data_IF_817477882597
#
_entry.id   IF_817477882597
#
_cell.length_a   1.000
_cell.length_b   1.000
_cell.length_c   1.000
_cell.angle_alpha   90.00
_cell.angle_beta   90.00
_cell.angle_gamma   90.00
#
_symmetry.space_group_name_H-M   'P 1'
#
loop_
_entity.id
_entity.type
_entity.pdbx_description
1 polymer ?
#
# COMPACT_ATOMS: atom_id res chain seq x y z
N UNK A 1 -24.06 -2.13 12.77
CA UNK A 1 -24.26 -2.04 11.17
C UNK A 1 -22.90 -2.08 11.14
N UNK A 2 -21.63 -3.17 10.71
CA UNK A 2 -20.71 -3.39 10.49
C UNK A 2 -20.11 -2.17 9.65
N UNK A 3 -19.31 -1.31 10.23
CA UNK A 3 -18.50 -0.13 9.35
C UNK A 3 -17.63 -0.58 7.68
N UNK A 4 -17.96 -0.32 6.65
CA UNK A 4 -17.09 -1.04 5.30
C UNK A 4 -15.93 0.05 5.20
N UNK A 5 -15.08 -0.39 4.76
CA UNK A 5 -14.42 -0.20 3.88
C UNK A 5 -13.98 1.22 3.32
N UNK A 6 -15.55 1.28 2.77
CA UNK A 6 -15.07 2.89 2.26
C UNK A 6 -15.59 3.97 3.24
N UNK A 7 -16.28 3.72 3.67
CA UNK A 7 -16.35 4.35 5.23
C UNK A 7 -15.45 4.35 6.15
N UNK A 8 -14.23 3.58 6.18
CA UNK A 8 -13.24 3.87 7.38
C UNK A 8 -11.98 4.97 6.09
N UNK A 9 -12.47 4.46 5.17
CA UNK A 9 -11.47 5.53 4.00
C UNK A 9 -11.79 6.85 4.13
N UNK A 10 -13.41 6.80 4.32
CA UNK A 10 -13.88 8.29 4.40
C UNK A 10 -13.22 8.91 5.61
N UNK A 11 -13.87 8.36 6.58
CA UNK A 11 -13.51 8.99 8.02
C UNK A 11 -11.33 9.04 7.77
N UNK A 12 -10.72 8.22 7.49
CA UNK A 12 -9.27 8.51 7.39
C UNK A 12 -8.95 9.89 6.82
N UNK A 13 -9.23 10.35 5.22
CA UNK A 13 -9.22 11.17 4.80
C UNK A 13 -9.75 12.27 5.61
N UNK A 14 -11.09 12.40 6.06
CA UNK A 14 -11.89 13.87 6.48
C UNK A 14 -11.05 13.89 7.98
N UNK A 15 -10.28 12.81 8.53
CA UNK A 15 -9.42 13.31 9.67
C UNK A 15 -8.40 13.82 9.09
N UNK A 16 -7.57 13.71 8.13
CA UNK A 16 -6.63 14.40 7.39
C UNK A 16 -6.86 15.93 6.85
N UNK A 17 -7.65 15.72 6.02
CA UNK A 17 -7.80 16.66 5.00
C UNK A 17 -8.87 17.99 5.65
N UNK A 18 -9.95 17.60 6.45
CA UNK A 18 -10.97 18.59 6.74
C UNK A 18 -11.99 18.54 5.66
N UNK A 19 -12.51 19.37 5.38
CA UNK A 19 -13.34 19.94 4.51
C UNK A 19 -13.64 19.97 3.23
N UNK A 20 -12.41 19.67 2.35
CA UNK A 20 -12.20 19.67 0.88
C UNK A 20 -11.31 18.19 0.69
N UNK A 21 -11.71 17.27 1.16
CA UNK A 21 -10.99 16.01 1.26
C UNK A 21 -11.24 15.66 -0.16
N UNK A 22 -11.79 15.36 -0.90
CA UNK A 22 -12.34 14.94 -2.18
C UNK A 22 -11.29 15.76 -3.38
N UNK A 23 -11.15 16.74 -3.04
CA UNK A 23 -10.59 18.00 -4.40
C UNK A 23 -9.32 17.71 -3.76
N UNK A 24 -8.87 17.73 -2.73
CA UNK A 24 -7.38 17.60 -2.38
C UNK A 24 -6.65 16.32 -2.75
N UNK A 25 -7.52 15.38 -2.58
CA UNK A 25 -6.93 13.75 -3.13
C UNK A 25 -6.95 13.72 -4.90
N UNK A 26 -8.10 13.96 -5.27
CA UNK A 26 -8.39 14.24 -6.57
C UNK A 26 -7.19 14.93 -7.24
N UNK A 27 -6.81 16.18 -6.60
CA UNK A 27 -5.59 16.79 -7.39
C UNK A 27 -4.56 16.10 -6.98
N UNK A 28 -4.11 15.76 -6.16
CA UNK A 28 -3.10 14.93 -5.27
C UNK A 28 -2.23 13.26 -5.97
N UNK A 29 -3.57 12.65 -6.40
CA UNK A 29 -3.67 11.40 -7.18
C UNK A 29 -4.13 11.55 -8.57
N UNK A 30 -4.15 12.99 -9.58
CA UNK A 30 -4.60 13.16 -10.52
C UNK A 30 -6.01 11.98 -11.01
N UNK A 31 -6.99 12.27 -9.86
CA UNK A 31 -8.18 11.04 -10.41
C UNK A 31 -9.21 12.26 -9.86
N UNK A 32 -10.71 12.03 -10.01
CA UNK A 32 -11.44 13.13 -10.77
C UNK A 32 -12.58 12.41 -8.97
N UNK A 33 -12.77 13.73 -8.54
CA UNK A 33 -13.58 13.95 -7.26
C UNK A 33 -14.25 12.46 -6.92
N UNK A 34 -15.40 12.53 -8.22
CA UNK A 34 -16.04 11.35 -8.17
C UNK A 34 -15.50 10.21 -7.99
N UNK A 35 -14.42 9.67 -8.72
CA UNK A 35 -13.54 8.37 -8.08
C UNK A 35 -13.00 8.17 -6.57
N UNK A 36 -13.00 9.47 -5.84
CA UNK A 36 -12.96 9.47 -4.70
C UNK A 36 -13.97 9.35 -3.71
N UNK A 37 -15.02 9.98 -4.13
CA UNK A 37 -16.39 9.42 -3.58
C UNK A 37 -17.04 8.21 -3.69
N UNK A 38 -16.49 7.32 -5.19
CA UNK A 38 -16.66 5.69 -5.26
C UNK A 38 -15.88 5.17 -4.33
N UNK A 39 -15.10 5.37 -3.68
CA UNK A 39 -13.99 4.68 -2.78
C UNK A 39 -14.65 4.81 -1.74
N UNK A 40 -15.40 5.85 -1.23
CA UNK A 40 -16.19 6.30 -0.07
C UNK A 40 -17.41 4.99 -0.05
N UNK A 41 -17.75 4.41 -0.81
CA UNK A 41 -18.86 3.75 -0.80
C UNK A 41 -18.32 2.45 -1.15
N UNK A 42 -17.26 2.13 -1.29
CA UNK A 42 -16.46 0.92 -1.79
C UNK A 42 -16.65 -0.11 -0.37
N UNK A 43 -16.85 -1.74 -1.09
CA UNK A 43 -16.80 -2.58 0.34
C UNK A 43 -15.07 -3.42 0.33
N UNK A 44 -14.69 -2.77 -0.72
CA UNK A 44 -13.71 -3.75 -1.50
C UNK A 44 -12.27 -2.68 -1.52
N UNK A 45 -10.93 -3.12 -0.99
CA UNK A 45 -9.87 -2.29 -1.02
C UNK A 45 -9.23 -2.62 -2.60
N UNK A 46 -9.83 -1.36 -2.63
CA UNK A 46 -8.93 -1.14 -4.49
C UNK A 46 -7.62 -0.67 -4.53
N UNK A 47 -7.06 -0.75 -5.76
CA UNK A 47 -5.56 -0.88 -6.18
C UNK A 47 -5.66 0.94 -5.69
N UNK A 48 -5.94 1.88 -5.95
CA UNK A 48 -5.90 3.56 -5.87
C UNK A 48 -5.96 3.72 -4.04
N UNK A 49 -7.04 3.05 -3.16
CA UNK A 49 -7.30 3.22 -2.34
C UNK A 49 -5.75 2.90 -1.24
N UNK A 50 -5.15 1.62 -1.66
CA UNK A 50 -4.31 1.22 -0.87
C UNK A 50 -3.03 2.30 -1.27
N UNK A 51 -2.85 2.30 -2.27
CA UNK A 51 -2.23 3.28 -3.25
C UNK A 51 -1.96 4.78 -2.29
N UNK A 52 -3.33 5.79 -1.99
CA UNK A 52 -3.42 6.42 -1.48
C UNK A 52 -3.24 6.02 0.55
N UNK A 53 -3.55 5.28 1.10
CA UNK A 53 -3.36 4.78 2.49
C UNK A 53 -1.80 4.72 2.53
N UNK A 54 -1.25 3.85 1.67
CA UNK A 54 -0.17 3.79 1.79
C UNK A 54 1.24 5.48 1.93
N UNK A 55 0.35 6.20 0.87
CA UNK A 55 1.12 7.60 0.50
C UNK A 55 0.39 8.83 1.91
N UNK A 56 -0.55 8.55 2.35
CA UNK A 56 -1.04 9.15 3.09
C UNK A 56 -0.80 8.55 4.42
N UNK A 57 0.14 8.04 4.46
CA UNK A 57 -0.04 6.72 6.46
C UNK A 57 -1.09 6.49 6.72
N UNK A 58 -1.79 6.19 6.39
CA UNK A 58 -3.23 5.61 6.68
C UNK A 58 -2.93 3.95 7.10
N UNK A 59 -3.67 3.37 7.70
CA UNK A 59 -3.32 1.85 8.12
C UNK A 59 -4.16 1.05 7.56
N UNK A 60 -3.66 -0.08 6.19
CA UNK A 60 -4.49 -0.62 5.95
C UNK A 60 -5.36 -1.96 6.49
N UNK A 61 -4.60 -2.72 7.83
CA UNK A 61 -5.41 -3.04 8.54
C UNK A 61 -6.25 -2.49 9.35
N UNK A 62 -6.41 -0.96 9.65
CA UNK A 62 -8.15 -0.42 9.76
C UNK A 62 -8.44 -0.25 8.67
N UNK A 63 -7.97 -0.04 7.72
CA UNK A 63 -9.34 0.12 6.48
C UNK A 63 -9.83 -1.48 5.78
N UNK A 64 -8.88 -2.27 6.33
CA UNK A 64 -9.67 -3.61 5.93
C UNK A 64 -10.27 -3.81 6.93
N UNK A 65 -10.18 -4.36 8.23
CA UNK A 65 -10.99 -4.84 9.36
C UNK A 65 -11.18 -3.85 10.83
N UNK A 66 -11.02 -2.84 10.02
CA UNK A 66 -11.29 -1.77 11.61
C UNK A 66 -10.59 -1.98 12.93
N UNK A 67 -9.33 -2.57 12.47
CA UNK A 67 -8.19 -2.59 13.82
C UNK A 67 -6.90 -2.09 13.77
N UNK A 68 -6.67 -1.24 14.96
CA UNK A 68 -5.56 -0.84 15.01
C UNK A 68 -5.82 0.75 14.69
N UNK A 69 -4.81 1.59 14.69
CA UNK A 69 -4.94 2.99 14.41
C UNK A 69 -4.82 3.34 13.14
N UNK A 70 -5.62 4.69 12.98
CA UNK A 70 -6.24 5.21 11.50
C UNK A 70 -4.79 5.39 10.64
N UNK A 71 -4.24 6.13 11.27
CA UNK A 71 -2.73 6.57 10.33
C UNK A 71 -1.77 5.56 11.87
N UNK A 72 -0.72 5.25 10.87
CA UNK A 72 0.56 5.23 11.15
C UNK A 72 1.53 6.05 11.66
N UNK A 73 2.22 6.21 12.63
CA UNK A 73 3.06 7.37 13.19
C UNK A 73 4.25 7.14 12.06
N UNK A 74 4.22 7.63 11.54
CA UNK A 74 5.68 7.97 10.63
C UNK A 74 6.18 8.56 10.61
N UNK A 75 6.99 8.85 12.02
CA UNK A 75 8.04 9.15 13.13
C UNK A 75 8.76 7.45 13.10
N UNK A 76 7.93 6.60 12.34
CA UNK A 76 8.78 4.83 12.93
C UNK A 76 8.69 4.70 11.40
N UNK A 77 8.12 4.86 10.34
CA UNK A 77 7.63 4.19 9.02
C UNK A 77 7.42 4.16 7.68
N UNK A 78 8.57 5.57 7.90
CA UNK A 78 9.31 6.15 6.21
C UNK A 78 10.03 4.78 5.86
N UNK A 79 9.68 4.35 4.65
CA UNK A 79 10.07 3.08 4.45
C UNK A 79 11.80 2.90 4.54
N UNK A 80 12.01 2.27 5.57
CA UNK A 80 13.49 1.56 5.27
C UNK A 80 13.42 0.80 4.24
N UNK A 81 14.06 1.12 3.29
CA UNK A 81 14.76 -0.49 2.71
C UNK A 81 15.09 -1.28 3.73
N UNK A 82 14.49 -2.43 3.66
CA UNK A 82 14.69 -3.10 5.14
C UNK A 82 16.24 -3.74 4.30
N UNK A 83 16.91 -3.13 5.12
CA UNK A 83 18.85 -4.03 5.16
C UNK A 83 18.53 -5.40 5.13
N UNK A 84 18.65 -5.93 4.12
CA UNK A 84 17.94 -7.74 4.28
C UNK A 84 19.36 -7.86 5.03
N UNK A 85 19.77 -8.47 6.35
CA UNK A 85 20.85 -8.50 6.41
C UNK A 85 21.09 -10.34 5.90
N UNK A 86 22.37 -10.60 6.57
CA UNK A 86 22.95 -11.65 5.83
C UNK A 86 21.70 -12.83 6.18
N UNK A 87 21.16 -13.06 7.25
CA UNK A 87 20.52 -14.08 7.48
C UNK A 87 18.88 -14.28 6.52
N UNK A 88 18.76 -13.00 6.78
CA UNK A 88 17.47 -12.46 6.14
C UNK A 88 17.02 -13.20 4.76
N UNK A 89 18.33 -12.52 4.02
CA UNK A 89 18.62 -13.19 2.98
C UNK A 89 18.65 -14.78 2.49
N UNK A 90 19.31 -15.29 3.31
CA UNK A 90 19.71 -16.80 3.75
C UNK A 90 18.24 -17.82 3.44
N UNK A 91 17.66 -16.97 4.11
CA UNK A 91 15.95 -17.68 4.36
C UNK A 91 14.99 -16.92 3.39
N UNK A 92 15.32 -15.40 2.65
CA UNK A 92 14.07 -15.81 1.05
C UNK A 92 15.31 -16.75 0.10
N UNK A 93 16.28 -16.84 0.13
CA UNK A 93 17.03 -17.73 -0.57
C UNK A 93 16.73 -19.38 -0.28
N UNK A 94 16.32 -19.62 0.67
CA UNK A 94 15.52 -21.45 1.10
C UNK A 94 14.24 -21.22 0.41
N UNK A 95 13.81 -20.19 0.30
CA UNK A 95 12.29 -19.99 0.53
C UNK A 95 12.19 -20.23 -1.23
N UNK A 96 12.89 -19.46 -2.23
CA UNK A 96 12.84 -19.52 -3.71
C UNK A 96 13.22 -20.89 -3.94
N UNK A 97 14.55 -21.20 -3.67
CA UNK A 97 14.87 -22.61 -3.94
C UNK A 97 13.71 -24.03 -4.00
N UNK A 98 12.81 -23.55 -2.58
CA UNK A 98 11.76 -24.59 -2.53
C UNK A 98 10.81 -24.77 -3.56
N UNK A 99 10.50 -23.48 -4.27
CA UNK A 99 9.79 -23.66 -5.57
C UNK A 99 10.13 -24.44 -6.37
N UNK A 100 8.63 -24.81 -7.18
CA UNK A 100 9.24 -25.48 -8.80
C UNK A 100 9.33 -24.39 -9.63
N UNK A 101 10.32 -25.26 -10.33
CA UNK A 101 11.22 -25.07 -11.70
C UNK A 101 10.44 -23.84 -12.28
N UNK A 102 9.01 -23.59 -12.58
CA UNK A 102 8.72 -22.48 -13.46
C UNK A 102 8.24 -21.49 -12.49
N UNK A 103 8.16 -21.15 -11.06
CA UNK A 103 8.12 -20.48 -10.47
C UNK A 103 9.45 -19.88 -10.04
N UNK A 104 10.95 -20.72 -10.05
CA UNK A 104 11.40 -20.13 -10.17
C UNK A 104 12.06 -18.92 -11.29
N UNK A 105 12.39 -19.27 -12.43
CA UNK A 105 12.78 -18.65 -13.58
C UNK A 105 11.87 -17.48 -13.45
N UNK A 106 10.69 -17.30 -13.00
CA UNK A 106 9.66 -16.10 -13.29
C UNK A 106 9.97 -15.26 -12.05
N UNK A 107 10.38 -15.97 -11.01
CA UNK A 107 11.50 -14.82 -9.96
C UNK A 107 13.07 -14.62 -10.30
N UNK A 108 13.43 -15.45 -11.10
CA UNK A 108 14.53 -15.15 -11.56
C UNK A 108 14.22 -13.31 -12.76
N UNK A 109 13.44 -13.56 -13.24
CA UNK A 109 12.97 -12.62 -14.82
C UNK A 109 12.69 -11.67 -13.86
N UNK A 110 11.75 -11.49 -12.86
CA UNK A 110 11.42 -10.15 -11.86
C UNK A 110 12.54 -9.87 -11.33
N UNK A 111 13.29 -10.36 -10.70
CA UNK A 111 14.59 -9.92 -9.78
C UNK A 111 15.38 -9.19 -10.68
N UNK A 112 15.86 -10.04 -12.16
CA UNK A 112 17.03 -9.18 -12.85
C UNK A 112 16.37 -8.13 -13.41
N UNK A 113 14.96 -8.04 -14.05
CA UNK A 113 14.56 -7.13 -14.43
C UNK A 113 14.34 -5.46 -13.57
N UNK A 114 13.78 -5.79 -11.91
CA UNK A 114 14.15 -4.64 -11.32
C UNK A 114 15.32 -4.43 -11.39
N UNK A 115 16.01 -4.97 -11.03
CA UNK A 115 18.14 -4.75 -10.75
C UNK A 115 18.12 -4.03 -11.70
N UNK A 116 17.91 -4.43 -13.43
CA UNK A 116 18.12 -3.40 -14.16
C UNK A 116 17.72 -2.33 -14.65
N UNK A 117 16.55 -2.11 -13.63
CA UNK A 117 16.25 -0.75 -13.65
C UNK A 117 16.39 0.40 -12.44
N UNK A 118 17.32 -0.42 -11.62
CA UNK A 118 17.65 0.68 -10.39
C UNK A 118 19.22 0.96 -11.29
N UNK A 119 19.85 0.36 -12.20
CA UNK A 119 21.02 0.57 -12.68
C UNK A 119 20.98 1.98 -13.55
N UNK A 120 19.68 2.07 -13.63
CA UNK A 120 19.14 2.83 -14.79
C UNK A 120 19.06 4.59 -14.42
N UNK A 121 18.40 4.43 -13.28
CA UNK A 121 18.50 5.68 -12.39
C UNK A 121 20.20 5.92 -11.81
#
# INVERSE_FOLDING_TARGET
MKETIGQRFKTAIEKKYGKFENKVIAQKYGMSEQAVIKFKRDDNLTKSMIEIANQEGINLNYLSNGIGEVFLDTTQECAKERVIGENDFKEILGEILSLDLHSKEYMYHKIKSELLSFKRR
#
